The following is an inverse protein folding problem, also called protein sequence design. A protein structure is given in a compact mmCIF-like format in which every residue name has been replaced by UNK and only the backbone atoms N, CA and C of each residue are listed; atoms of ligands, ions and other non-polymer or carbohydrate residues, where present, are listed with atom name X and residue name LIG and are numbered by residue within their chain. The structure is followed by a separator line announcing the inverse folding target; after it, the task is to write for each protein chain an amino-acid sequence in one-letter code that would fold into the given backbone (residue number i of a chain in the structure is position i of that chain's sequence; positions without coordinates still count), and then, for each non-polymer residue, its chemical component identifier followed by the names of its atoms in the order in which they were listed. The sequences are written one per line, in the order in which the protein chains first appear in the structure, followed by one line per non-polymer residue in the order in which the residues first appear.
data_IF_748241311506
#
_entry.id   IF_748241311506
#
_cell.length_a   1.000
_cell.length_b   1.000
_cell.length_c   1.000
_cell.angle_alpha   90.00
_cell.angle_beta   90.00
_cell.angle_gamma   90.00
#
_symmetry.space_group_name_H-M   'P 1'
#
loop_
_entity.id
_entity.type
_entity.pdbx_description
1 polymer ?
#
# COMPACT_ATOMS: atom_id res chain seq x y z
N UNK A 1 -3.19 -16.16 -82.42
CA UNK A 1 -3.92 -17.24 -81.43
C UNK A 1 -3.83 -17.80 -80.97
N UNK A 2 -3.15 -18.27 -79.60
CA UNK A 2 -4.17 -17.55 -78.45
C UNK A 2 -3.28 -18.55 -77.40
N UNK A 3 -2.59 -17.77 -76.34
CA UNK A 3 -1.63 -17.86 -74.83
C UNK A 3 -1.89 -19.16 -74.10
N UNK A 4 -0.56 -19.48 -73.74
CA UNK A 4 -0.99 -21.06 -72.71
C UNK A 4 -1.09 -20.23 -71.34
N UNK A 5 -2.45 -20.07 -71.20
CA UNK A 5 -3.13 -19.67 -69.70
C UNK A 5 -4.28 -20.58 -69.40
N UNK A 6 -3.88 -21.61 -68.73
CA UNK A 6 -5.02 -22.16 -68.15
C UNK A 6 -4.08 -23.64 -67.34
N UNK A 7 -2.83 -23.63 -66.53
CA UNK A 7 -2.44 -24.31 -65.79
C UNK A 7 -1.71 -23.58 -64.57
N UNK A 8 -2.57 -23.09 -63.51
CA UNK A 8 -1.72 -22.35 -62.09
C UNK A 8 -3.18 -22.63 -60.97
N UNK A 9 -4.11 -22.25 -61.32
CA UNK A 9 -4.97 -21.96 -60.38
C UNK A 9 -5.36 -23.10 -58.97
N UNK A 10 -5.56 -24.30 -59.52
CA UNK A 10 -5.99 -25.75 -58.86
C UNK A 10 -5.38 -25.73 -57.86
N UNK A 11 -3.93 -25.57 -57.23
CA UNK A 11 -3.06 -25.76 -56.23
C UNK A 11 -2.63 -25.14 -54.74
N UNK A 12 -3.07 -23.95 -55.12
CA UNK A 12 -2.87 -22.80 -53.81
C UNK A 12 -4.03 -23.17 -52.92
N UNK A 13 -5.52 -22.95 -53.67
CA UNK A 13 -6.79 -23.12 -52.67
C UNK A 13 -6.67 -24.45 -51.74
N UNK A 14 -5.84 -26.28 -51.94
CA UNK A 14 -5.51 -26.57 -51.01
C UNK A 14 -4.45 -26.63 -50.29
N UNK A 15 -3.04 -26.09 -50.57
CA UNK A 15 -2.38 -26.07 -49.68
C UNK A 15 -2.51 -25.06 -48.45
N UNK A 16 -3.28 -23.78 -48.93
CA UNK A 16 -3.66 -23.38 -47.95
C UNK A 16 -4.82 -23.65 -46.84
N UNK A 17 -6.16 -24.33 -47.16
CA UNK A 17 -6.59 -25.05 -46.85
C UNK A 17 -6.39 -26.27 -45.47
N UNK A 18 -4.86 -26.67 -46.07
CA UNK A 18 -4.33 -27.92 -45.38
C UNK A 18 -3.58 -26.92 -44.25
N UNK A 19 -2.83 -25.86 -44.62
CA UNK A 19 -2.66 -25.54 -43.48
C UNK A 19 -3.06 -24.53 -42.65
N UNK A 20 -4.37 -24.19 -42.77
CA UNK A 20 -5.41 -24.30 -42.07
C UNK A 20 -5.98 -24.80 -40.93
N UNK A 21 -6.23 -26.05 -41.38
CA UNK A 21 -6.51 -27.08 -40.72
C UNK A 21 -5.59 -27.74 -39.85
N UNK A 22 -4.04 -27.69 -40.05
CA UNK A 22 -2.68 -27.41 -39.48
C UNK A 22 -2.96 -26.68 -38.36
N UNK A 23 -2.92 -25.22 -38.79
CA UNK A 23 -3.10 -24.32 -37.37
C UNK A 23 -4.20 -24.37 -36.64
N UNK A 24 -5.65 -24.84 -37.33
CA UNK A 24 -6.73 -24.83 -36.00
C UNK A 24 -6.65 -26.05 -35.27
N UNK A 25 -5.57 -27.66 -35.85
CA UNK A 25 -5.22 -28.85 -35.17
C UNK A 25 -4.33 -27.94 -34.03
N UNK A 26 -3.30 -27.49 -34.12
CA UNK A 26 -2.11 -27.22 -33.23
C UNK A 26 -3.06 -26.04 -32.49
N UNK A 27 -3.28 -24.97 -32.44
CA UNK A 27 -5.04 -24.26 -31.93
C UNK A 27 -5.54 -24.95 -30.67
N UNK A 28 -6.10 -26.28 -31.05
CA UNK A 28 -7.13 -27.05 -30.39
C UNK A 28 -6.41 -27.68 -29.23
N UNK A 29 -5.03 -27.99 -29.84
CA UNK A 29 -4.12 -28.96 -29.14
C UNK A 29 -3.15 -27.95 -28.12
N UNK A 30 -3.10 -26.77 -28.52
CA UNK A 30 -2.15 -25.69 -27.25
C UNK A 30 -3.45 -25.19 -26.61
N UNK A 31 -5.11 -25.02 -26.87
CA UNK A 31 -6.26 -24.86 -25.88
C UNK A 31 -6.32 -26.00 -24.79
N UNK A 32 -6.12 -27.33 -25.38
CA UNK A 32 -5.89 -28.67 -24.59
C UNK A 32 -4.91 -28.38 -23.29
N UNK A 33 -3.53 -28.08 -23.89
CA UNK A 33 -2.56 -28.80 -23.26
C UNK A 33 -2.83 -27.75 -22.13
N UNK A 34 -3.06 -26.65 -22.46
CA UNK A 34 -3.85 -25.01 -21.77
C UNK A 34 -4.98 -25.65 -20.74
N UNK A 35 -5.67 -26.12 -20.98
CA UNK A 35 -6.68 -26.81 -20.21
C UNK A 35 -5.99 -28.01 -19.21
N UNK A 36 -5.13 -28.85 -20.03
CA UNK A 36 -4.47 -29.95 -19.06
C UNK A 36 -3.60 -29.15 -17.76
N UNK A 37 -2.96 -28.20 -17.77
CA UNK A 37 -2.82 -27.75 -16.68
C UNK A 37 -3.38 -27.59 -15.88
N UNK A 38 -3.39 -28.60 -15.10
CA UNK A 38 -4.01 -28.93 -13.50
C UNK A 38 -4.36 -27.00 -12.78
N UNK A 39 -5.74 -26.85 -12.56
CA UNK A 39 -5.73 -26.00 -12.22
C UNK A 39 -5.41 -25.79 -10.49
N UNK A 40 -4.17 -25.61 -10.24
CA UNK A 40 -3.33 -25.75 -9.25
C UNK A 40 -4.63 -24.58 -8.18
N UNK A 41 -4.59 -25.03 -6.70
CA UNK A 41 -5.85 -24.82 -5.63
C UNK A 41 -5.53 -23.27 -5.85
N UNK A 42 -4.47 -22.34 -6.19
CA UNK A 42 -4.98 -20.67 -6.26
C UNK A 42 -4.95 -20.42 -7.77
N UNK A 43 -6.42 -20.00 -8.32
CA UNK A 43 -6.80 -19.57 -9.52
C UNK A 43 -6.01 -17.82 -9.34
N UNK A 44 -5.92 -17.24 -10.27
CA UNK A 44 -5.30 -15.83 -10.25
C UNK A 44 -6.61 -15.00 -9.99
N UNK A 45 -7.60 -15.29 -9.74
CA UNK A 45 -8.60 -14.29 -9.41
C UNK A 45 -8.60 -14.84 -7.89
N UNK A 46 -8.68 -15.76 -7.15
CA UNK A 46 -9.13 -16.20 -5.95
C UNK A 46 -7.55 -15.66 -5.01
N UNK A 47 -6.33 -15.79 -5.87
CA UNK A 47 -5.31 -15.64 -5.41
C UNK A 47 -4.99 -13.76 -5.19
N UNK A 48 -5.99 -12.82 -6.37
CA UNK A 48 -6.28 -11.57 -6.03
C UNK A 48 -7.03 -11.01 -4.99
N UNK A 49 -8.04 -11.51 -4.66
CA UNK A 49 -8.97 -11.43 -3.90
C UNK A 49 -8.18 -11.74 -2.49
N UNK A 50 -7.70 -12.99 -2.37
CA UNK A 50 -6.65 -13.37 -0.88
C UNK A 50 -6.08 -12.24 -0.87
N UNK A 51 -4.81 -11.43 -1.28
CA UNK A 51 -4.06 -10.35 -1.32
C UNK A 51 -5.02 -8.94 -0.68
N UNK A 52 -6.10 -8.94 -1.64
CA UNK A 52 -6.78 -7.43 -0.84
C UNK A 52 -7.01 -7.77 0.04
N UNK A 53 -7.73 -9.19 0.68
CA UNK A 53 -8.32 -9.86 2.12
C UNK A 53 -6.99 -9.20 3.44
N UNK A 54 -6.44 -9.91 2.67
CA UNK A 54 -5.02 -9.72 3.70
C UNK A 54 -4.43 -8.43 4.09
N UNK A 55 -4.16 -7.07 2.60
CA UNK A 55 -4.15 -6.42 2.92
C UNK A 55 -5.27 -5.30 3.74
N UNK A 56 -6.54 -5.67 3.84
CA UNK A 56 -7.64 -4.64 4.39
C UNK A 56 -7.63 -5.34 6.10
N UNK A 57 -7.30 -6.70 5.97
CA UNK A 57 -7.01 -6.60 7.32
C UNK A 57 -6.01 -6.01 8.16
N UNK A 58 -4.79 -6.29 7.36
CA UNK A 58 -3.60 -5.77 8.04
C UNK A 58 -3.59 -4.15 8.39
N UNK A 59 -4.27 -3.27 6.90
CA UNK A 59 -4.82 -1.88 7.70
C UNK A 59 -5.35 -1.61 8.62
N UNK A 60 -6.80 -2.55 8.60
CA UNK A 60 -7.66 -2.74 10.00
C UNK A 60 -6.77 -3.13 11.41
N UNK A 61 -5.70 -4.13 11.16
CA UNK A 61 -5.24 -4.41 12.51
C UNK A 61 -4.16 -3.31 12.92
N UNK A 62 -3.50 -2.27 11.75
CA UNK A 62 -2.65 -1.16 11.98
C UNK A 62 -3.60 -0.32 13.09
N UNK A 63 -5.04 0.25 12.53
CA UNK A 63 -5.70 1.30 12.75
C UNK A 63 -5.71 0.71 13.97
N UNK A 64 -5.94 -0.66 14.32
CA UNK A 64 -6.56 -1.06 16.25
C UNK A 64 -5.10 -0.76 16.88
N UNK A 65 -3.99 -1.09 16.42
CA UNK A 65 -2.90 -0.84 17.11
C UNK A 65 -2.81 0.56 17.75
N UNK A 66 -2.77 0.98 16.28
CA UNK A 66 -2.32 2.54 16.78
C UNK A 66 -3.34 3.35 17.59
N UNK A 67 -4.96 3.37 17.68
CA UNK A 67 -5.81 3.35 18.90
C UNK A 67 -5.81 2.40 20.39
N UNK A 68 -4.92 1.49 20.53
CA UNK A 68 -4.64 0.78 21.46
C UNK A 68 -3.08 1.87 21.78
N UNK A 69 -2.63 1.49 21.36
CA UNK A 69 -1.31 2.49 21.58
C UNK A 69 -1.32 4.00 21.78
N UNK A 70 -2.19 4.71 21.38
CA UNK A 70 -2.98 5.87 21.33
C UNK A 70 -4.19 5.66 23.43
N UNK A 71 -4.45 4.95 23.41
CA UNK A 71 -4.76 4.29 24.90
C UNK A 71 -4.03 4.44 25.70
N UNK A 72 -3.26 3.52 25.74
CA UNK A 72 -2.15 3.21 26.54
C UNK A 72 -1.30 4.95 26.67
N UNK A 73 -0.65 5.61 25.55
CA UNK A 73 0.09 6.10 25.60
C UNK A 73 -1.15 7.91 26.71
N UNK A 74 -2.11 7.15 26.52
CA UNK A 74 -3.26 8.32 27.52
C UNK A 74 -3.33 8.27 28.77
N UNK A 75 -2.93 6.75 29.41
CA UNK A 75 -3.51 5.91 30.41
C UNK A 75 -1.96 6.05 30.97
N UNK A 76 -0.64 6.06 30.62
CA UNK A 76 0.53 6.13 30.83
C UNK A 76 0.81 7.35 31.61
N UNK A 77 -0.13 8.65 30.22
CA UNK A 77 0.40 10.05 31.08
C UNK A 77 -0.22 10.30 32.30
N UNK A 78 -1.42 9.99 32.52
CA UNK A 78 -1.99 10.14 33.38
C UNK A 78 -1.16 9.45 34.62
N UNK A 79 -0.75 7.86 34.95
CA UNK A 79 -0.51 7.62 36.01
C UNK A 79 1.14 8.51 36.53
N UNK A 80 1.70 8.78 35.14
CA UNK A 80 2.95 9.72 35.07
C UNK A 80 2.34 11.11 35.47
N UNK A 81 1.70 11.42 35.40
CA UNK A 81 1.71 13.25 35.68
C UNK A 81 0.39 13.39 36.76
N UNK A 82 -0.20 12.39 37.22
CA UNK A 82 -1.52 12.68 37.91
C UNK A 82 -2.41 13.74 37.61
N UNK A 83 -3.42 13.97 38.71
CA UNK A 83 -4.03 15.04 38.85
C UNK A 83 -3.69 16.25 39.04
N UNK A 84 -4.31 17.48 38.45
CA UNK A 84 -3.82 18.63 38.89
C UNK A 84 -3.99 19.11 39.66
N UNK A 85 -2.52 19.76 40.58
CA UNK A 85 -3.29 20.30 42.18
C UNK A 85 -3.58 21.35 42.61
N UNK A 86 -4.19 21.11 43.35
CA UNK A 86 -5.29 22.53 43.97
C UNK A 86 -4.53 23.29 44.07
N UNK A 87 -4.83 24.89 43.55
CA UNK A 87 -4.00 26.26 43.72
C UNK A 87 -5.47 26.94 43.95
N UNK A 88 -6.50 26.67 44.55
CA UNK A 88 -7.65 27.31 44.65
C UNK A 88 -7.39 28.55 46.17
N UNK A 89 -8.07 29.63 46.52
CA UNK A 89 -7.94 30.77 47.23
C UNK A 89 -7.69 30.19 48.83
N UNK A 90 -8.20 28.62 48.95
CA UNK A 90 -7.67 28.48 50.23
C UNK A 90 -6.64 28.13 50.60
N UNK A 91 -6.03 27.99 49.85
CA UNK A 91 -4.58 27.43 49.86
C UNK A 91 -3.10 28.75 50.47
N UNK A 92 -2.85 28.57 51.33
CA UNK A 92 -1.36 29.19 51.86
C UNK A 92 -0.39 29.00 50.88
N UNK A 93 0.23 30.65 50.95
CA UNK A 93 1.09 31.28 50.00
C UNK A 93 2.22 30.12 49.74
N UNK A 94 2.83 29.57 51.11
CA UNK A 94 3.93 28.92 51.43
C UNK A 94 3.77 27.21 50.62
N UNK A 95 2.54 27.00 50.46
CA UNK A 95 2.05 25.60 49.73
C UNK A 95 2.27 25.80 48.50
N UNK A 96 1.76 27.08 48.11
CA UNK A 96 1.90 27.08 46.38
C UNK A 96 2.93 27.34 46.27
N UNK A 97 3.91 27.99 46.83
CA UNK A 97 5.18 28.21 46.87
C UNK A 97 6.29 26.37 46.41
N UNK A 98 5.32 25.49 47.32
CA UNK A 98 6.41 24.22 47.43
C UNK A 98 5.08 23.23 45.82
N UNK A 99 4.23 23.80 45.61
CA UNK A 99 3.63 23.21 44.67
C UNK A 99 4.52 23.64 43.36
N UNK A 100 4.94 24.79 43.36
CA UNK A 100 5.83 25.37 42.40
C UNK A 100 7.56 24.77 42.14
N UNK A 101 7.75 24.65 43.57
CA UNK A 101 9.29 23.73 42.96
C UNK A 101 9.06 22.28 42.95
N UNK A 102 8.30 22.04 43.30
CA UNK A 102 7.45 20.04 43.33
C UNK A 102 7.53 19.98 41.32
N UNK A 103 6.70 20.80 40.93
CA UNK A 103 6.48 20.95 39.35
C UNK A 103 8.17 21.28 38.72
N UNK A 104 8.53 22.40 39.22
CA UNK A 104 9.89 22.55 38.62
C UNK A 104 10.90 21.23 38.38
N UNK A 105 10.50 20.88 40.15
CA UNK A 105 12.28 19.65 39.65
C UNK A 105 11.63 18.16 39.09
N UNK A 106 10.26 18.02 38.76
CA UNK A 106 9.41 16.77 38.11
C UNK A 106 10.21 17.46 36.61
N UNK A 107 9.90 18.61 36.29
CA UNK A 107 9.93 19.30 34.85
C UNK A 107 11.42 19.02 34.29
N UNK A 108 12.31 19.33 35.31
CA UNK A 108 13.79 19.41 35.35
C UNK A 108 14.31 17.59 34.85
N UNK A 109 13.68 16.74 35.74
CA UNK A 109 13.89 15.53 36.11
C UNK A 109 13.63 14.62 34.75
N UNK A 110 12.28 15.31 34.23
CA UNK A 110 11.60 14.54 33.11
C UNK A 110 12.39 14.89 32.14
N UNK A 111 12.51 16.30 31.62
CA UNK A 111 13.59 16.70 30.32
C UNK A 111 15.33 15.98 30.43
N UNK A 112 15.54 16.07 31.55
CA UNK A 112 16.77 14.77 31.68
C UNK A 112 16.75 14.03 30.81
N UNK A 113 15.69 13.05 31.77
CA UNK A 113 15.64 11.73 30.62
C UNK A 113 14.62 11.63 29.94
N UNK A 114 14.10 12.59 29.21
CA UNK A 114 14.07 12.88 27.56
C UNK A 114 15.23 12.74 26.56
N UNK A 115 16.24 14.14 27.31
CA UNK A 115 17.23 13.99 26.63
C UNK A 115 18.06 12.62 25.88
N UNK A 116 18.75 11.92 27.16
CA UNK A 116 18.82 10.88 27.30
C UNK A 116 18.00 9.71 26.08
N UNK A 117 16.58 9.99 25.74
CA UNK A 117 16.06 8.75 24.95
C UNK A 117 15.96 9.85 23.65
N UNK A 118 16.01 10.63 23.55
CA UNK A 118 16.28 11.26 22.39
C UNK A 118 17.62 11.07 21.75
N UNK A 119 18.62 11.19 22.13
CA UNK A 119 19.81 10.75 21.77
C UNK A 119 19.91 9.46 21.41
N UNK A 120 19.28 8.43 22.51
CA UNK A 120 19.02 6.99 21.37
C UNK A 120 18.54 6.70 20.65
N UNK A 121 17.13 7.29 20.34
CA UNK A 121 16.46 7.52 19.08
C UNK A 121 17.32 7.91 18.13
N UNK A 122 18.36 9.50 18.12
CA UNK A 122 19.15 9.84 17.22
C UNK A 122 20.02 8.75 16.68
N UNK A 123 20.61 8.06 17.17
CA UNK A 123 22.00 6.92 16.99
C UNK A 123 20.86 6.18 16.60
N UNK A 124 20.10 5.53 16.83
CA UNK A 124 19.41 4.37 16.06
C UNK A 124 18.45 4.58 15.01
N UNK A 125 18.02 5.93 14.40
CA UNK A 125 18.14 6.60 13.05
C UNK A 125 19.24 6.49 12.34
N UNK A 126 20.01 6.77 12.70
CA UNK A 126 21.42 6.75 12.12
C UNK A 126 22.01 5.54 11.85
N UNK A 127 21.84 4.60 12.58
CA UNK A 127 22.32 2.83 11.97
C UNK A 127 21.48 2.82 11.45
N UNK A 128 19.74 2.85 11.70
CA UNK A 128 18.92 2.64 10.57
C UNK A 128 18.99 2.95 9.17
N UNK A 129 19.51 3.78 8.96
CA UNK A 129 19.84 5.09 7.67
C UNK A 129 21.20 3.77 6.89
N UNK A 130 22.06 3.73 7.95
CA UNK A 130 22.90 3.52 7.36
C UNK A 130 22.92 1.73 7.25
N UNK A 131 22.40 1.00 7.52
CA UNK A 131 22.04 -0.09 7.78
C UNK A 131 21.13 -0.19 6.06
N UNK A 132 20.06 0.82 5.87
CA UNK A 132 19.28 0.83 5.11
C UNK A 132 20.21 1.08 3.93
N UNK A 133 21.20 1.86 3.96
CA UNK A 133 22.14 2.17 2.72
C UNK A 133 22.85 0.83 2.18
N UNK A 134 23.24 0.23 2.88
CA UNK A 134 24.09 -1.15 3.07
C UNK A 134 23.18 -2.06 2.06
N UNK A 135 21.99 -2.28 2.77
CA UNK A 135 21.53 -2.96 2.06
C UNK A 135 20.59 -2.49 0.76
N UNK A 136 20.54 -1.49 0.49
CA UNK A 136 20.63 -0.67 -0.48
C UNK A 136 21.59 -1.13 -2.23
N UNK A 137 23.08 -0.97 -1.19
CA UNK A 137 24.05 -1.77 -2.28
C UNK A 137 23.89 -3.08 -2.90
N UNK A 138 24.06 -3.35 -1.37
CA UNK A 138 23.94 -5.03 -1.79
C UNK A 138 23.01 -5.72 -2.73
N UNK A 139 21.84 -4.98 -2.74
CA UNK A 139 20.38 -5.37 -3.72
C UNK A 139 21.06 -4.94 -4.90
N UNK A 140 22.38 -4.29 -5.29
CA UNK A 140 22.38 -3.78 -6.30
C UNK A 140 21.81 -2.21 -7.11
N UNK A 141 22.84 -0.90 -6.11
CA UNK A 141 23.15 0.47 -6.78
C UNK A 141 22.73 0.88 -7.77
N UNK A 142 22.22 -0.26 -8.83
CA UNK A 142 21.84 0.05 -10.10
C UNK A 142 20.41 -0.84 -10.54
N UNK A 143 19.72 -1.12 -9.62
CA UNK A 143 18.56 -1.65 -10.14
C UNK A 143 17.39 -0.13 -9.92
N UNK A 144 17.28 0.81 -10.60
CA UNK A 144 16.84 2.00 -11.18
C UNK A 144 15.49 1.35 -11.15
N UNK A 145 14.45 1.93 -10.17
CA UNK A 145 13.46 1.55 -10.48
C UNK A 145 12.84 2.45 -11.55
N UNK A 146 11.93 1.98 -12.60
CA UNK A 146 11.31 2.15 -14.12
C UNK A 146 10.95 3.42 -13.50
N UNK A 147 11.93 4.52 -13.94
CA UNK A 147 11.11 5.87 -14.21
C UNK A 147 9.55 5.61 -14.78
N UNK A 148 8.35 6.12 -14.60
CA UNK A 148 7.15 6.44 -15.18
C UNK A 148 7.38 7.97 -15.26
N UNK A 149 7.01 8.21 -16.59
CA UNK A 149 6.32 9.98 -16.27
C UNK A 149 4.92 9.87 -15.78
N UNK A 150 5.40 10.41 -14.44
CA UNK A 150 4.26 10.99 -13.89
C UNK A 150 3.51 12.45 -13.63
N UNK A 151 2.96 12.85 -14.29
CA UNK A 151 2.63 14.23 -14.36
C UNK A 151 2.01 14.60 -13.04
N UNK A 152 2.32 15.72 -12.56
CA UNK A 152 2.05 16.45 -11.35
C UNK A 152 0.60 16.81 -11.03
N UNK A 153 -0.54 16.49 -12.28
CA UNK A 153 -1.91 16.76 -12.08
C UNK A 153 -2.63 15.07 -12.29
N UNK A 154 -1.95 14.13 -12.87
CA UNK A 154 -2.23 13.44 -13.73
C UNK A 154 -3.00 11.98 -12.46
N UNK A 155 -2.37 12.32 -11.30
CA UNK A 155 -3.70 11.47 -9.76
C UNK A 155 -4.75 12.07 -9.75
N UNK A 156 -4.65 13.99 -9.76
CA UNK A 156 -5.91 14.56 -9.25
C UNK A 156 -7.15 14.62 -10.51
N UNK A 157 -6.66 14.65 -12.21
CA UNK A 157 -7.88 14.57 -12.79
C UNK A 157 -8.39 12.66 -12.97
N UNK A 158 -7.27 11.53 -12.56
CA UNK A 158 -8.17 10.73 -12.20
C UNK A 158 -8.76 10.80 -11.06
N UNK A 159 -8.76 11.30 -10.15
CA UNK A 159 -9.84 11.63 -9.22
C UNK A 159 -10.70 12.12 -9.55
N UNK A 160 -10.97 13.33 -10.12
CA UNK A 160 -12.08 14.04 -10.60
C UNK A 160 -12.92 13.37 -11.62
N UNK A 161 -12.27 12.40 -12.43
CA UNK A 161 -12.68 11.65 -13.64
C UNK A 161 -13.44 10.66 -12.90
N UNK A 162 -12.81 9.77 -11.57
CA UNK A 162 -13.72 9.14 -10.80
C UNK A 162 -15.11 9.14 -10.32
N UNK A 163 -14.89 10.44 -9.48
CA UNK A 163 -15.58 11.25 -8.88
C UNK A 163 -16.72 11.72 -9.96
N UNK A 164 -16.38 11.95 -10.97
CA UNK A 164 -17.58 12.48 -12.03
C UNK A 164 -18.05 11.45 -12.52
N UNK A 165 -17.36 9.83 -12.73
CA UNK A 165 -18.14 8.63 -13.06
C UNK A 165 -19.19 8.19 -12.14
N UNK A 166 -18.72 7.96 -10.63
CA UNK A 166 -19.30 7.59 -9.96
C UNK A 166 -20.68 8.11 -9.51
N UNK A 167 -20.40 9.83 -9.90
CA UNK A 167 -21.98 10.77 -9.75
C UNK A 167 -22.83 10.50 -11.09
N UNK A 168 -22.24 9.80 -11.83
CA UNK A 168 -22.93 9.91 -13.75
C UNK A 168 -23.61 8.33 -12.91
N UNK A 169 -23.05 7.65 -12.72
CA UNK A 169 -23.37 5.85 -12.45
C UNK A 169 -24.98 6.20 -11.21
N UNK A 170 -24.83 6.99 -10.05
CA UNK A 170 -25.61 7.22 -8.85
C UNK A 170 -26.87 7.62 -9.71
N UNK A 171 -26.66 8.66 -10.82
CA UNK A 171 -27.96 9.22 -10.78
C UNK A 171 -28.61 8.41 -12.18
N UNK A 172 -27.32 7.58 -13.24
CA UNK A 172 -28.40 6.26 -13.52
C UNK A 172 -28.99 5.44 -12.93
N UNK A 173 -28.46 5.07 -11.92
CA UNK A 173 -29.04 4.13 -10.73
C UNK A 173 -30.46 4.64 -10.23
N UNK A 174 -30.64 6.03 -9.91
CA UNK A 174 -31.81 6.46 -9.02
C UNK A 174 -32.80 6.68 -10.26
N UNK A 175 -32.27 6.56 -11.99
CA UNK A 175 -33.57 6.92 -12.43
C UNK A 175 -34.30 5.76 -13.29
N UNK A 176 -33.78 4.72 -12.63
CA UNK A 176 -34.40 3.32 -12.78
C UNK A 176 -35.29 3.00 -11.64
N UNK A 177 -35.44 3.71 -10.67
CA UNK A 177 -36.70 3.29 -9.57
C UNK A 177 -37.74 4.18 -9.30
#
# INVERSE_FOLDING_TARGET
MGDEEKKAEGGADDAEARKAAVKARMAKEAEEAAAKKKKGFMTPARKSKLRMLLRKKAAEELKKEEERKKQERTRIVGERCGDEKDIGDQVPIDALRNICQEYHDHCVATESSKYDLEMKLIYNDFVINDLTQQVTDLRGKFVKPPLKKVSKFEDKFAQLNKKASEFKLKAELSKND
#
